data_IF_225693276038
#
_entry.id   IF_225693276038
#
_cell.length_a   1.000
_cell.length_b   1.000
_cell.length_c   1.000
_cell.angle_alpha   90.00
_cell.angle_beta   90.00
_cell.angle_gamma   90.00
#
_symmetry.space_group_name_H-M   'P 1'
#
loop_
_entity.id
_entity.type
_entity.pdbx_description
1 polymer ?
#
# COMPACT_ATOMS: atom_id res chain seq x y z
N UNK A 1 24.23 14.39 -8.77
CA UNK A 1 22.80 14.42 -9.70
C UNK A 1 21.69 13.94 -8.90
N UNK A 2 20.62 14.21 -8.73
CA UNK A 2 19.63 13.67 -8.33
C UNK A 2 19.35 12.41 -8.89
N UNK A 3 19.13 11.06 -8.51
CA UNK A 3 18.04 9.93 -9.81
C UNK A 3 16.60 9.91 -8.48
N UNK A 4 15.69 10.71 -9.93
CA UNK A 4 14.64 10.15 -9.19
C UNK A 4 14.16 8.74 -10.44
N UNK A 5 13.88 7.93 -9.06
CA UNK A 5 13.09 6.56 -9.26
C UNK A 5 11.97 6.49 -9.43
N UNK A 6 11.58 5.68 -10.49
CA UNK A 6 10.26 5.23 -10.42
C UNK A 6 9.58 4.46 -9.49
N UNK A 7 8.41 4.12 -8.82
CA UNK A 7 7.87 3.45 -7.82
C UNK A 7 7.96 2.02 -8.22
N UNK A 8 8.18 1.23 -7.44
CA UNK A 8 8.18 -0.28 -7.39
C UNK A 8 7.06 -0.63 -7.15
N UNK A 9 6.49 -1.23 -7.77
CA UNK A 9 4.97 -2.14 -7.04
C UNK A 9 4.01 -0.82 -6.26
N UNK A 10 3.53 0.28 -7.26
CA UNK A 10 2.74 1.12 -6.62
C UNK A 10 1.66 0.50 -6.81
N UNK A 11 0.46 0.56 -5.86
CA UNK A 11 -0.47 0.15 -5.29
C UNK A 11 -1.32 1.56 -4.64
N UNK A 12 -2.88 1.75 -5.00
CA UNK A 12 -3.49 2.49 -4.19
C UNK A 12 -5.19 2.06 -3.79
N UNK A 13 -5.12 1.98 -2.97
CA UNK A 13 -6.21 1.22 -2.37
C UNK A 13 -7.83 2.55 -1.76
N UNK A 14 -8.61 1.60 -1.52
CA UNK A 14 -9.69 2.65 -0.53
C UNK A 14 -9.72 1.62 0.39
N UNK A 15 -9.46 1.36 1.51
CA UNK A 15 -9.39 0.90 3.14
C UNK A 15 -10.74 1.36 4.14
N UNK A 16 -11.25 0.06 4.18
CA UNK A 16 -11.80 0.18 5.45
C UNK A 16 -12.04 -0.73 6.55
N UNK A 17 -12.19 -0.22 7.43
CA UNK A 17 -11.54 -1.15 8.88
C UNK A 17 -12.77 -0.50 10.00
N UNK A 18 -12.86 -1.49 10.79
CA UNK A 18 -13.21 -1.57 11.72
C UNK A 18 -13.81 -2.57 12.87
N UNK A 19 -14.07 -2.10 14.01
CA UNK A 19 -14.29 -3.42 14.74
C UNK A 19 -15.54 -4.20 14.63
N UNK A 20 -16.65 -3.24 14.15
CA UNK A 20 -18.23 -4.05 13.74
C UNK A 20 -18.09 -3.60 12.40
N UNK A 21 -17.19 -3.74 11.87
CA UNK A 21 -17.35 -3.59 10.07
C UNK A 21 -17.63 -5.04 9.58
N UNK A 22 -18.85 -5.23 8.95
CA UNK A 22 -19.32 -6.50 8.15
C UNK A 22 -19.06 -6.06 6.70
N UNK A 23 -18.39 -6.85 6.48
CA UNK A 23 -17.56 -6.75 4.41
C UNK A 23 -18.77 -6.99 3.74
N UNK A 24 -19.62 -8.02 4.59
CA UNK A 24 -20.83 -8.16 3.23
C UNK A 24 -21.74 -7.02 3.00
N UNK A 25 -21.89 -6.40 4.08
CA UNK A 25 -22.86 -5.22 4.40
C UNK A 25 -22.22 -4.49 3.36
N UNK A 26 -21.13 -3.71 3.30
CA UNK A 26 -19.96 -2.78 2.85
C UNK A 26 -20.30 -3.27 1.12
N UNK A 27 -20.02 -4.36 0.79
CA UNK A 27 -20.02 -4.46 0.01
C UNK A 27 -20.89 -4.55 -0.85
N UNK A 28 -22.51 -4.43 -0.27
CA UNK A 28 -24.26 -4.57 -0.76
C UNK A 28 -23.81 -2.75 -1.10
N UNK A 29 -23.47 -2.56 0.14
CA UNK A 29 -24.20 -0.49 0.60
C UNK A 29 -23.29 0.31 -0.54
N UNK A 30 -22.17 -0.28 -1.18
CA UNK A 30 -20.77 0.83 -1.63
C UNK A 30 -21.42 -0.12 -3.49
N UNK A 31 -21.83 -1.14 -3.51
CA UNK A 31 -21.80 -1.91 -4.96
C UNK A 31 -20.80 -2.36 -5.53
N UNK A 32 -19.56 -2.10 -4.81
CA UNK A 32 -18.38 -2.52 -5.36
C UNK A 32 -17.48 -3.85 -4.94
N UNK A 33 -16.90 -4.54 -5.70
CA UNK A 33 -16.25 -5.92 -5.47
C UNK A 33 -14.91 -5.90 -4.60
N UNK A 34 -14.70 -6.06 -3.50
CA UNK A 34 -13.42 -6.09 -2.79
C UNK A 34 -12.64 -6.71 -3.82
N UNK A 35 -11.48 -6.56 -3.69
CA UNK A 35 -10.01 -7.00 -4.22
C UNK A 35 -9.79 -8.16 -2.31
N UNK A 36 -10.19 -7.21 -1.54
CA UNK A 36 -9.42 -8.54 0.03
C UNK A 36 -10.71 -7.91 0.89
N UNK A 37 -11.24 -8.82 1.75
CA UNK A 37 -11.79 -8.55 2.68
C UNK A 37 -11.61 -10.01 3.66
N UNK A 38 -11.60 -9.29 5.36
CA UNK A 38 -11.70 -10.03 6.22
C UNK A 38 -12.69 -9.59 7.39
N UNK A 39 -13.18 -10.63 7.89
CA UNK A 39 -13.60 -10.47 9.41
C UNK A 39 -12.80 -10.51 10.23
N UNK A 40 -13.17 -9.77 11.73
CA UNK A 40 -12.32 -9.96 13.15
C UNK A 40 -12.35 -11.09 13.57
N UNK A 41 -11.95 -11.90 13.58
CA UNK A 41 -11.97 -13.11 14.24
C UNK A 41 -11.06 -13.26 15.24
N UNK A 42 -11.36 -13.54 16.57
CA UNK A 42 -11.04 -13.96 17.78
C UNK A 42 -9.75 -14.35 18.08
N UNK A 43 -8.74 -14.54 16.85
CA UNK A 43 -7.29 -14.79 16.46
C UNK A 43 -6.60 -13.81 15.46
N UNK A 44 -7.63 -12.84 14.96
CA UNK A 44 -6.85 -12.65 13.77
C UNK A 44 -6.22 -11.00 14.36
N UNK A 45 -4.68 -11.39 14.18
CA UNK A 45 -3.90 -10.41 14.45
C UNK A 45 -3.59 -8.56 13.50
N UNK A 46 -4.92 -8.96 12.94
CA UNK A 46 -4.79 -7.63 12.21
C UNK A 46 -5.70 -6.54 12.83
N UNK A 47 -4.57 -5.63 13.45
CA UNK A 47 -4.85 -4.23 13.91
C UNK A 47 -6.49 -4.24 14.96
N UNK A 48 -5.83 -4.08 15.91
CA UNK A 48 -6.44 -4.27 17.37
C UNK A 48 -7.62 -5.27 17.13
N UNK A 49 -7.93 -6.72 16.71
CA UNK A 49 -8.88 -7.17 16.26
C UNK A 49 -10.28 -6.15 15.78
N UNK A 50 -9.72 -5.86 14.49
CA UNK A 50 -10.53 -5.04 13.49
C UNK A 50 -11.12 -5.99 12.22
N UNK A 51 -12.37 -6.09 11.61
CA UNK A 51 -12.54 -5.96 10.66
C UNK A 51 -11.83 -5.21 9.44
N UNK A 52 -11.55 -5.95 8.14
CA UNK A 52 -11.58 -4.88 6.82
C UNK A 52 -12.08 -4.98 6.05
N UNK A 53 -12.15 -4.37 4.76
CA UNK A 53 -12.87 -4.30 3.44
C UNK A 53 -12.11 -3.72 2.83
N UNK A 54 -11.77 -3.65 1.40
CA UNK A 54 -10.56 -2.82 0.88
C UNK A 54 -10.46 -3.48 -1.31
N UNK A 55 -10.96 -2.06 -1.90
CA UNK A 55 -10.70 -2.35 -3.45
C UNK A 55 -9.15 -1.97 -3.36
N UNK A 56 -8.23 -2.21 -4.16
CA UNK A 56 -7.14 -2.51 -4.64
C UNK A 56 -6.83 -2.15 -6.08
N UNK A 57 -5.93 -0.88 -6.55
CA UNK A 57 -5.58 -0.59 -8.05
C UNK A 57 -4.69 -0.99 -7.91
N UNK A 58 -3.78 -1.77 -8.66
CA UNK A 58 -2.05 -2.28 -8.76
C UNK A 58 -1.77 -1.34 -9.91
N UNK A 59 -0.71 -0.79 -9.34
CA UNK A 59 -0.39 0.10 -10.86
C UNK A 59 0.88 -0.70 -11.24
N UNK A 60 1.79 -0.47 -12.41
CA UNK A 60 2.71 -1.49 -13.22
C UNK A 60 4.20 -1.38 -12.14
N UNK A 61 4.82 -1.70 -12.24
CA UNK A 61 6.85 -1.81 -12.24
C UNK A 61 6.72 -0.43 -12.97
N UNK A 62 7.82 0.15 -12.30
CA UNK A 62 8.06 1.72 -13.32
C UNK A 62 7.42 2.36 -13.77
N UNK A 63 6.14 2.28 -13.33
CA UNK A 63 5.01 3.43 -13.89
C UNK A 63 4.97 4.14 -12.54
N UNK A 64 4.25 5.48 -12.38
CA UNK A 64 4.10 6.38 -11.15
C UNK A 64 2.39 6.10 -10.68
N UNK A 65 2.08 6.31 -9.48
CA UNK A 65 0.80 6.46 -8.78
C UNK A 65 -0.31 6.91 -9.66
N UNK A 66 0.51 7.66 -10.59
CA UNK A 66 -0.98 8.34 -11.84
C UNK A 66 -2.26 7.66 -12.27
N UNK A 67 -1.77 6.46 -12.84
CA UNK A 67 -2.55 5.35 -13.48
C UNK A 67 -3.85 5.33 -12.20
N UNK A 68 -2.94 4.48 -11.18
CA UNK A 68 -3.46 3.71 -10.09
C UNK A 68 -4.37 4.34 -9.46
N UNK A 69 -3.78 5.97 -9.12
CA UNK A 69 -5.10 6.81 -8.30
C UNK A 69 -6.38 7.01 -9.45
N UNK A 70 -6.03 7.34 -10.47
CA UNK A 70 -7.26 7.60 -11.42
C UNK A 70 -8.29 6.93 -11.77
N UNK A 71 -7.84 5.96 -11.65
CA UNK A 71 -8.42 4.55 -11.55
C UNK A 71 -9.36 4.12 -10.57
N UNK A 72 -8.71 4.34 -9.32
CA UNK A 72 -9.49 4.22 -8.19
C UNK A 72 -10.20 5.13 -8.17
N UNK A 73 -10.13 6.41 -8.50
CA UNK A 73 -10.80 7.89 -8.13
C UNK A 73 -12.09 7.47 -9.14
N UNK A 74 -11.67 6.97 -10.68
CA UNK A 74 -13.34 6.72 -11.09
C UNK A 74 -13.64 5.32 -10.56
N UNK A 75 -13.28 4.45 -10.19
CA UNK A 75 -13.74 3.08 -9.36
C UNK A 75 -14.88 3.78 -8.52
N UNK A 76 -14.31 4.47 -7.27
CA UNK A 76 -14.96 4.86 -5.92
C UNK A 76 -16.10 5.94 -6.34
N UNK A 77 -15.84 6.91 -7.23
CA UNK A 77 -16.26 8.27 -7.31
C UNK A 77 -17.99 8.18 -7.31
N UNK A 78 -18.38 6.89 -7.98
CA UNK A 78 -19.97 6.35 -8.18
C UNK A 78 -20.44 6.55 -6.68
N UNK A 79 -20.09 6.19 -6.00
CA UNK A 79 -20.18 5.64 -4.40
C UNK A 79 -19.73 6.43 -3.47
N UNK A 80 -18.98 7.77 -3.85
CA UNK A 80 -18.41 8.60 -2.63
C UNK A 80 -19.23 9.17 -1.92
N UNK A 81 -20.36 9.13 -1.95
CA UNK A 81 -21.77 9.82 -0.65
C UNK A 81 -21.82 8.46 -0.04
N UNK A 82 -21.89 7.22 -0.41
CA UNK A 82 -22.07 5.77 0.44
C UNK A 82 -21.31 5.54 1.37
N UNK A 83 -19.74 5.75 0.57
CA UNK A 83 -18.35 5.67 1.40
C UNK A 83 -18.16 6.79 2.38
N UNK A 84 -18.67 8.12 2.39
CA UNK A 84 -19.15 9.35 3.03
C UNK A 84 -20.14 8.79 4.16
N UNK A 85 -20.95 8.23 3.97
CA UNK A 85 -21.98 7.36 4.74
C UNK A 85 -21.16 6.30 5.51
N UNK A 86 -20.46 5.33 5.48
CA UNK A 86 -19.61 4.50 6.27
C UNK A 86 -18.78 5.29 7.10
N UNK A 87 -18.22 6.18 6.63
CA UNK A 87 -16.88 6.95 7.28
C UNK A 87 -18.13 7.45 8.58
N UNK A 88 -19.24 8.38 8.25
CA UNK A 88 -20.14 9.14 9.40
C UNK A 88 -20.65 7.87 10.18
N UNK A 89 -20.56 6.94 9.97
CA UNK A 89 -21.32 5.89 11.27
C UNK A 89 -19.52 5.12 12.12
N UNK A 90 -18.19 5.78 11.79
CA UNK A 90 -17.35 5.82 12.41
C UNK A 90 -16.62 4.61 12.44
N UNK A 91 -16.66 4.06 10.75
CA UNK A 91 -15.81 3.56 10.89
C UNK A 91 -14.46 4.13 9.99
N UNK A 92 -13.12 3.32 10.24
CA UNK A 92 -11.90 4.48 9.65
C UNK A 92 -12.03 4.04 7.91
N UNK A 93 -12.30 4.92 7.41
CA UNK A 93 -12.24 4.96 5.97
C UNK A 93 -11.15 5.87 5.07
N UNK A 94 -10.46 5.64 4.66
CA UNK A 94 -8.62 6.01 4.10
C UNK A 94 -8.97 5.33 2.51
N UNK A 95 -7.81 6.40 1.92
CA UNK A 95 -7.31 5.98 0.65
C UNK A 95 -5.76 5.60 1.05
N UNK A 96 -5.02 4.64 0.77
CA UNK A 96 -4.30 4.06 1.18
C UNK A 96 -2.99 3.70 -0.37
N UNK A 97 -2.26 4.93 -0.04
CA UNK A 97 -0.76 4.53 -1.18
C UNK A 97 -0.19 3.62 -0.49
N UNK A 98 0.48 2.58 -1.05
CA UNK A 98 1.90 1.72 -0.75
C UNK A 98 2.80 1.42 -2.56
N UNK A 99 3.97 1.42 -1.99
CA UNK A 99 4.44 1.18 -3.34
C UNK A 99 6.41 0.94 -2.13
N UNK A 100 6.84 0.57 -3.06
CA UNK A 100 8.62 0.39 -3.35
C UNK A 100 9.44 1.63 -3.35
N UNK A 101 10.68 1.96 -2.53
CA UNK A 101 11.32 3.32 -3.00
C UNK A 101 12.48 2.41 -2.91
N UNK A 102 13.55 2.60 -4.33
CA UNK A 102 14.97 2.20 -4.30
C UNK A 102 15.92 3.45 -3.45
N UNK A 103 16.51 2.90 -2.21
CA UNK A 103 17.17 3.39 -1.37
C UNK A 103 18.05 4.23 -2.30
N UNK A 104 17.96 5.51 -1.69
CA UNK A 104 18.59 6.77 -2.24
C UNK A 104 18.34 7.50 -3.48
N UNK A 105 17.09 6.89 -3.30
CA UNK A 105 16.64 7.86 -5.02
C UNK A 105 15.50 8.72 -4.57
N UNK A 106 14.88 9.66 -5.24
CA UNK A 106 13.78 10.40 -4.44
C UNK A 106 12.48 9.68 -5.82
N UNK A 107 11.52 9.69 -5.16
CA UNK A 107 10.23 9.90 -5.77
C UNK A 107 9.25 10.84 -5.12
N UNK A 108 8.13 10.48 -6.61
CA UNK A 108 7.08 11.77 -6.41
C UNK A 108 6.00 10.83 -6.46
N UNK A 109 4.84 12.12 -6.03
CA UNK A 109 3.11 11.99 -6.65
C UNK A 109 3.22 13.02 -7.07
N UNK A 110 2.62 12.94 -8.45
CA UNK A 110 2.11 14.22 -9.57
C UNK A 110 1.04 14.88 -8.44
N UNK A 111 1.70 16.03 -9.07
CA UNK A 111 0.38 17.26 -8.76
C UNK A 111 -1.20 16.59 -8.84
N UNK A 112 -1.37 16.40 -10.43
CA UNK A 112 -2.55 15.89 -10.88
C UNK A 112 -3.21 15.00 -9.46
N UNK A 113 -2.00 13.58 -9.33
CA UNK A 113 -2.63 12.60 -8.88
C UNK A 113 -2.99 12.82 -7.03
N UNK A 114 -2.18 13.76 -6.81
CA UNK A 114 -2.92 14.74 -5.69
C UNK A 114 -4.04 15.46 -5.35
N UNK A 115 -4.33 16.35 -6.45
CA UNK A 115 -6.00 16.92 -6.96
C UNK A 115 -6.63 15.79 -6.97
N UNK A 116 -6.43 15.16 -7.60
CA UNK A 116 -7.75 13.96 -7.88
C UNK A 116 -8.23 13.16 -6.78
N UNK A 117 -7.33 12.56 -5.72
CA UNK A 117 -7.52 12.27 -4.04
C UNK A 117 -8.15 13.52 -3.87
N UNK A 118 -7.30 14.51 -3.71
CA UNK A 118 -7.85 16.13 -2.67
C UNK A 118 -9.84 16.07 -2.82
N UNK A 119 -10.15 15.55 -4.09
CA UNK A 119 -11.63 15.77 -5.04
C UNK A 119 -12.31 15.09 -3.73
N UNK A 120 -11.75 13.76 -3.39
CA UNK A 120 -12.52 12.64 -2.83
C UNK A 120 -12.46 12.93 -1.56
N UNK A 121 -12.23 13.97 -0.99
CA UNK A 121 -12.11 14.42 0.53
C UNK A 121 -11.65 13.19 1.80
N UNK A 122 -11.31 12.18 1.32
CA UNK A 122 -10.80 11.18 2.32
C UNK A 122 -9.43 11.04 2.63
N UNK A 123 -9.20 10.70 4.10
CA UNK A 123 -7.98 10.95 4.33
C UNK A 123 -6.87 10.54 3.44
N UNK A 124 -5.93 10.64 3.55
CA UNK A 124 -4.36 9.54 2.26
C UNK A 124 -3.64 9.30 3.44
N UNK A 125 -3.42 7.86 3.41
CA UNK A 125 -2.05 7.38 3.86
C UNK A 125 -1.28 6.90 3.05
N UNK A 126 -0.05 7.37 3.19
CA UNK A 126 1.39 6.51 2.13
C UNK A 126 1.79 5.59 2.97
N UNK A 127 1.98 4.28 2.56
CA UNK A 127 3.18 3.74 3.23
C UNK A 127 4.21 3.15 2.18
N UNK A 128 5.80 3.61 2.49
CA UNK A 128 6.45 3.08 1.71
C UNK A 128 7.59 2.18 1.96
N UNK A 129 7.74 1.23 1.79
CA UNK A 129 9.32 0.36 2.20
C UNK A 129 10.09 0.36 1.08
N UNK A 130 11.59 0.44 1.44
CA UNK A 130 12.87 0.79 1.01
C UNK A 130 13.56 -0.94 1.03
N UNK A 131 13.95 -1.11 -0.52
CA UNK A 131 14.40 -2.48 -0.59
C UNK A 131 15.77 -2.38 0.49
N UNK A 132 15.50 -3.65 1.33
CA UNK A 132 17.05 -3.98 2.17
C UNK A 132 18.06 -3.72 1.13
N UNK A 133 19.20 -3.22 1.93
CA UNK A 133 20.48 -3.31 0.64
C UNK A 133 20.76 -4.58 0.58
N UNK A 134 20.87 -4.77 -0.61
CA UNK A 134 21.39 -6.61 -1.22
C UNK A 134 22.74 -6.40 -0.11
N UNK A 135 22.63 -7.61 0.48
CA UNK A 135 23.82 -8.32 1.26
C UNK A 135 24.44 -8.92 0.16
N UNK A 136 25.14 -8.68 -0.98
CA UNK A 136 25.89 -8.98 -1.65
C UNK A 136 26.67 -10.14 -1.15
N UNK A 137 26.72 -11.33 -0.93
CA UNK A 137 27.52 -12.22 -0.72
C UNK A 137 29.10 -12.09 -1.52
N UNK A 138 29.33 -11.81 -2.64
CA UNK A 138 29.99 -11.15 -3.29
C UNK A 138 31.03 -10.55 -2.88
N UNK A 139 30.76 -9.95 -1.35
CA UNK A 139 31.79 -8.58 -0.76
C UNK A 139 32.61 -10.03 0.34
N UNK A 140 31.87 -10.76 -0.23
CA UNK A 140 33.15 -12.23 0.97
C UNK A 140 33.78 -13.11 -0.19
N UNK A 141 33.86 -13.23 -1.62
CA UNK A 141 34.40 -13.82 -2.25
C UNK A 141 36.07 -13.10 -2.76
N UNK A 142 36.71 -12.09 -2.48
CA UNK A 142 37.84 -11.38 -1.80
C UNK A 142 38.31 -12.28 -0.55
N UNK A 143 37.60 -13.01 0.34
CA UNK A 143 37.94 -14.32 1.51
C UNK A 143 38.70 -15.42 0.83
N UNK A 144 40.07 -15.02 0.79
CA UNK A 144 41.22 -16.60 0.46
C UNK A 144 40.38 -17.71 0.99
N UNK A 145 40.40 -18.71 0.23
CA UNK A 145 40.18 -20.26 0.76
C UNK A 145 40.77 -20.49 2.14
N UNK A 146 39.57 -20.61 3.21
CA UNK A 146 40.29 -21.27 4.42
C UNK A 146 41.82 -21.96 4.44
N UNK A 147 42.85 -21.60 4.15
CA UNK A 147 44.20 -22.37 4.35
C UNK A 147 44.58 -23.40 5.36
N UNK A 148 43.92 -23.18 6.51
CA UNK A 148 43.98 -24.05 7.54
C UNK A 148 45.13 -23.67 8.85
N UNK A 149 46.28 -22.59 7.93
CA UNK A 149 46.95 -22.07 8.20
C UNK A 149 47.34 -21.71 10.18
N UNK A 150 45.94 -20.97 11.13
CA UNK A 150 45.75 -20.74 12.19
C UNK A 150 45.91 -22.37 12.99
N UNK A 151 46.04 -23.35 12.42
CA UNK A 151 46.55 -24.35 13.55
C UNK A 151 47.76 -24.42 13.80
N UNK A 152 48.22 -23.06 14.73
CA UNK A 152 49.94 -22.86 15.62
C UNK A 152 49.44 -23.62 16.90
N UNK A 153 50.21 -24.67 17.34
CA UNK A 153 51.05 -25.51 18.21
C UNK A 153 49.49 -25.77 19.44
#
# INVERSE_FOLDING_TARGET
MELFATWGAPQAALLITGRDLVPGEITQELGLTPAFSREATAGAAFRPGESCWAVLVPGEADQGFDTPIEQLVELISPALEAIRGVQRRGHDVRLDLSGHVQRGSRTYLSPRALSSLAQLELPVSLTTDADPPTRSEDLLDWLPAPDGSHRAT
#
